data_IF_281501495887
#
_entry.id   IF_281501495887
#
_cell.length_a   1.000
_cell.length_b   1.000
_cell.length_c   1.000
_cell.angle_alpha   90.00
_cell.angle_beta   90.00
_cell.angle_gamma   90.00
#
_symmetry.space_group_name_H-M   'P 1'
#
loop_
_entity.id
_entity.type
_entity.pdbx_description
1 polymer ?
#
# COMPACT_ATOMS: atom_id res chain seq x y z
N UNK A 1 -1.93 -8.46 -52.12
CA UNK A 1 -1.41 -7.38 -51.24
C UNK A 1 -2.33 -6.35 -50.41
N UNK A 2 -3.47 -7.07 -50.41
CA UNK A 2 -4.74 -6.86 -49.11
C UNK A 2 -4.54 -7.26 -47.53
N UNK A 3 -3.73 -8.35 -47.55
CA UNK A 3 -3.56 -9.23 -46.41
C UNK A 3 -1.85 -8.12 -45.89
N UNK A 4 -1.15 -7.37 -46.35
CA UNK A 4 0.49 -7.14 -45.99
C UNK A 4 -0.44 -5.69 -45.68
N UNK A 5 -1.55 -5.01 -45.91
CA UNK A 5 -2.15 -3.63 -45.22
C UNK A 5 -2.87 -3.46 -44.39
N UNK A 6 -3.64 -4.94 -44.09
CA UNK A 6 -4.03 -5.20 -42.99
C UNK A 6 -3.22 -5.46 -41.61
N UNK A 7 -2.01 -6.73 -42.30
CA UNK A 7 -0.96 -6.80 -41.23
C UNK A 7 -0.29 -5.69 -40.39
N UNK A 8 0.23 -4.44 -41.66
CA UNK A 8 0.51 -3.55 -40.70
C UNK A 8 0.00 -2.03 -40.27
N UNK A 9 -1.59 -2.06 -40.60
CA UNK A 9 -2.43 -1.09 -39.77
C UNK A 9 -2.33 -1.97 -38.31
N UNK A 10 -2.38 -2.93 -38.42
CA UNK A 10 -2.74 -4.33 -36.51
C UNK A 10 -1.62 -3.69 -36.45
N UNK A 11 -0.12 -4.03 -37.38
CA UNK A 11 1.44 -3.33 -35.97
C UNK A 11 1.33 -2.27 -35.67
N UNK A 12 0.80 -1.07 -36.44
CA UNK A 12 1.02 0.14 -36.28
C UNK A 12 0.13 0.72 -34.84
N UNK A 13 -1.17 0.12 -34.72
CA UNK A 13 -2.33 0.47 -34.11
C UNK A 13 -1.44 -0.18 -32.35
N UNK A 14 -1.00 -1.28 -32.51
CA UNK A 14 -0.26 -2.46 -31.59
C UNK A 14 0.97 -1.10 -30.84
N UNK A 15 1.56 -0.88 -31.75
CA UNK A 15 2.52 0.18 -31.34
C UNK A 15 2.94 1.42 -30.34
N UNK A 16 1.56 2.32 -31.52
CA UNK A 16 1.14 3.36 -30.61
C UNK A 16 0.26 3.11 -28.95
N UNK A 17 -0.43 1.91 -29.05
CA UNK A 17 -0.59 1.68 -27.61
C UNK A 17 0.12 1.17 -27.35
N UNK A 18 1.32 0.52 -27.68
CA UNK A 18 2.13 0.06 -26.27
C UNK A 18 3.00 1.68 -25.81
N UNK A 19 3.26 2.48 -26.68
CA UNK A 19 3.68 3.93 -26.92
C UNK A 19 3.09 4.33 -25.74
N UNK A 20 1.96 4.80 -25.94
CA UNK A 20 1.23 5.66 -24.67
C UNK A 20 0.82 5.05 -23.35
N UNK A 21 0.56 3.33 -23.26
CA UNK A 21 0.86 2.74 -22.19
C UNK A 21 2.45 2.97 -21.33
N UNK A 22 3.33 2.82 -21.98
CA UNK A 22 4.67 3.17 -21.64
C UNK A 22 5.14 4.61 -21.49
N UNK A 23 4.65 5.48 -22.16
CA UNK A 23 4.37 7.10 -21.62
C UNK A 23 3.73 7.68 -20.43
N UNK A 24 2.34 6.83 -19.88
CA UNK A 24 1.59 7.18 -19.15
C UNK A 24 2.20 6.56 -17.54
N UNK A 25 2.75 5.41 -17.62
CA UNK A 25 3.72 4.82 -17.16
C UNK A 25 4.46 5.52 -16.77
N UNK A 26 5.29 5.90 -17.19
CA UNK A 26 6.74 7.06 -16.92
C UNK A 26 6.37 8.00 -16.63
N UNK A 27 5.08 8.84 -16.94
CA UNK A 27 4.73 9.98 -16.39
C UNK A 27 4.01 10.12 -15.19
N UNK A 28 3.27 8.96 -14.90
CA UNK A 28 2.74 8.79 -13.28
C UNK A 28 3.64 8.87 -12.22
N UNK A 29 5.00 8.02 -12.83
CA UNK A 29 6.27 7.96 -11.73
C UNK A 29 6.42 9.41 -11.11
N UNK A 30 6.68 10.67 -11.90
CA UNK A 30 6.42 11.55 -11.12
C UNK A 30 5.80 12.34 -10.17
N UNK A 31 4.81 11.19 -9.80
CA UNK A 31 3.62 12.08 -8.41
C UNK A 31 4.37 11.18 -7.55
N UNK A 32 4.57 11.76 -6.36
CA UNK A 32 5.44 11.04 -5.34
C UNK A 32 4.41 11.11 -4.16
N UNK A 33 3.11 10.81 -4.66
CA UNK A 33 2.46 9.70 -3.32
C UNK A 33 2.53 8.44 -3.18
N UNK A 34 3.00 7.76 -2.09
CA UNK A 34 3.07 6.53 -1.96
C UNK A 34 4.45 5.88 -1.37
N UNK A 35 5.44 7.44 -1.64
CA UNK A 35 6.86 6.65 -1.49
C UNK A 35 7.79 7.59 -0.45
N UNK A 36 6.83 8.16 0.78
CA UNK A 36 7.70 8.22 1.82
C UNK A 36 7.59 7.12 2.91
N UNK A 37 7.32 6.19 2.96
CA UNK A 37 7.04 5.28 3.25
C UNK A 37 7.46 5.34 5.09
N UNK A 38 6.23 6.09 5.38
CA UNK A 38 6.83 6.73 6.88
C UNK A 38 5.91 5.34 8.00
N UNK A 39 7.36 5.33 9.04
CA UNK A 39 6.87 4.48 10.17
C UNK A 39 6.90 5.55 11.23
N UNK A 40 5.78 6.01 12.09
CA UNK A 40 5.93 6.92 12.92
C UNK A 40 6.45 5.87 14.33
N UNK A 41 6.80 6.47 15.47
CA UNK A 41 7.20 5.30 16.54
C UNK A 41 5.96 4.95 17.26
N UNK A 42 6.89 4.00 17.75
CA UNK A 42 5.24 3.28 18.24
C UNK A 42 5.05 3.95 19.67
N UNK A 43 4.25 3.89 19.93
CA UNK A 43 3.48 5.12 21.64
C UNK A 43 3.26 3.42 22.54
N UNK A 44 2.10 2.67 22.03
CA UNK A 44 1.69 1.67 23.17
C UNK A 44 1.16 0.86 22.16
N UNK A 45 1.71 -0.99 22.27
CA UNK A 45 0.95 -1.74 21.70
C UNK A 45 -0.10 -2.44 23.16
N UNK A 46 -1.03 -3.19 22.36
CA UNK A 46 -1.88 -3.79 22.99
C UNK A 46 -1.00 -4.89 23.89
N UNK A 47 -1.39 -5.42 25.33
CA UNK A 47 -0.74 -6.49 25.82
C UNK A 47 -1.51 -7.48 25.44
N UNK A 48 -0.06 -8.05 25.14
CA UNK A 48 -0.44 -9.40 24.41
C UNK A 48 -0.65 -10.20 25.17
N UNK A 49 -1.46 -11.86 25.17
CA UNK A 49 -1.31 -12.91 25.74
C UNK A 49 -0.14 -13.22 25.69
N UNK A 50 0.90 -13.90 24.47
CA UNK A 50 2.26 -14.51 24.35
C UNK A 50 2.89 -13.74 23.03
N UNK A 51 4.21 -13.72 23.03
CA UNK A 51 5.06 -13.08 22.16
C UNK A 51 4.62 -14.01 20.77
N UNK A 52 4.19 -14.87 20.30
CA UNK A 52 3.48 -16.11 19.59
C UNK A 52 2.27 -15.02 18.32
N UNK A 53 1.55 -14.97 19.37
CA UNK A 53 0.52 -13.80 19.29
C UNK A 53 0.38 -12.87 18.54
N UNK A 54 1.68 -11.63 19.28
CA UNK A 54 2.52 -10.82 18.77
C UNK A 54 2.72 -11.19 17.53
N UNK A 55 3.49 -12.19 17.31
CA UNK A 55 4.45 -12.67 16.14
C UNK A 55 3.30 -12.55 14.81
N UNK A 56 2.34 -13.38 14.84
CA UNK A 56 0.99 -13.92 14.33
C UNK A 56 0.23 -12.58 13.66
N UNK A 57 -0.29 -11.96 14.62
CA UNK A 57 -0.65 -10.41 14.23
C UNK A 57 0.29 -9.13 13.08
N UNK A 58 1.42 -9.25 13.55
CA UNK A 58 2.46 -8.47 12.84
C UNK A 58 2.15 -8.97 11.18
N UNK A 59 3.00 -10.18 11.97
CA UNK A 59 2.83 -11.12 10.07
C UNK A 59 1.98 -11.37 9.25
N UNK A 60 0.58 -10.91 9.66
CA UNK A 60 -0.56 -11.28 9.03
C UNK A 60 -1.62 -9.82 8.88
N UNK A 61 -0.86 -8.65 9.51
CA UNK A 61 -1.91 -7.81 9.81
C UNK A 61 -1.12 -6.40 10.18
N UNK A 62 0.14 -6.47 10.52
CA UNK A 62 1.24 -5.46 10.94
C UNK A 62 1.12 -4.42 10.48
N UNK A 63 1.38 -5.15 8.74
CA UNK A 63 2.12 -3.60 7.93
C UNK A 63 0.79 -2.79 7.62
N UNK A 64 -0.12 -3.28 8.02
CA UNK A 64 -1.77 -2.04 7.52
C UNK A 64 -1.96 -1.77 9.06
N UNK A 65 -1.72 -2.24 9.98
CA UNK A 65 -2.52 -2.01 11.10
C UNK A 65 -1.20 -1.52 12.10
N UNK A 66 -0.01 -1.17 11.60
CA UNK A 66 1.02 -0.63 12.94
C UNK A 66 1.37 0.64 12.23
N UNK A 67 2.93 1.20 13.04
CA UNK A 67 3.86 2.09 12.53
C UNK A 67 5.10 0.71 11.82
N UNK A 68 5.13 -0.14 12.29
CA UNK A 68 6.36 -0.72 11.51
C UNK A 68 5.60 -1.79 10.43
N UNK A 69 5.38 -0.74 9.65
CA UNK A 69 5.48 -1.64 7.75
C UNK A 69 6.65 -2.25 7.40
N UNK A 70 6.51 -3.42 6.82
CA UNK A 70 7.70 -3.27 6.02
C UNK A 70 7.47 -3.41 4.49
N UNK A 71 8.10 -1.86 4.21
CA UNK A 71 7.50 -1.80 2.92
C UNK A 71 8.19 -2.27 1.80
N UNK A 72 7.60 -3.15 0.71
CA UNK A 72 8.12 -3.74 -0.45
C UNK A 72 8.87 -3.12 -1.28
N UNK A 73 9.92 -3.44 -2.12
CA UNK A 73 10.65 -2.95 -3.04
C UNK A 73 9.49 -1.99 -4.55
N UNK A 74 8.69 -2.84 -4.71
CA UNK A 74 7.37 -2.43 -5.67
C UNK A 74 6.21 -1.55 -4.93
N UNK A 75 6.70 -1.13 -3.80
CA UNK A 75 6.11 0.21 -2.99
C UNK A 75 5.98 1.80 -3.56
N UNK A 76 7.75 1.54 -4.36
CA UNK A 76 7.98 2.52 -4.94
C UNK A 76 7.84 2.92 -6.32
N UNK A 77 6.68 1.96 -6.73
CA UNK A 77 6.50 2.04 -8.58
C UNK A 77 5.03 2.42 -8.26
N UNK A 78 4.85 3.57 -9.03
CA UNK A 78 2.93 3.99 -9.09
C UNK A 78 2.58 2.96 -10.26
N UNK A 79 1.45 2.65 -10.68
CA UNK A 79 0.62 2.87 -9.50
C UNK A 79 0.22 2.08 -8.34
N UNK A 80 1.42 1.15 -8.10
CA UNK A 80 1.20 0.24 -6.90
C UNK A 80 1.46 1.34 -5.89
N UNK A 81 2.31 2.12 -5.50
CA UNK A 81 2.81 3.14 -4.69
C UNK A 81 1.94 3.49 -4.16
N UNK A 82 0.74 4.06 -4.68
CA UNK A 82 -0.35 4.32 -4.11
C UNK A 82 -1.47 3.83 -3.53
N UNK A 83 -1.87 2.17 -4.17
CA UNK A 83 -2.55 1.67 -3.67
C UNK A 83 -2.03 1.21 -2.02
N UNK A 84 -1.18 0.95 -1.55
CA UNK A 84 0.06 0.44 -0.37
C UNK A 84 -0.33 1.36 0.03
N UNK A 85 0.37 2.57 -0.44
CA UNK A 85 0.25 3.42 0.64
C UNK A 85 -1.18 3.88 1.24
N UNK A 86 -2.49 4.19 0.31
CA UNK A 86 -3.70 3.95 0.43
C UNK A 86 -3.84 3.02 1.60
N UNK A 87 -3.79 1.62 1.31
CA UNK A 87 -4.38 0.57 2.25
C UNK A 87 -3.41 0.97 3.89
N UNK A 88 -2.58 0.86 4.00
CA UNK A 88 -1.67 1.48 5.02
C UNK A 88 -2.41 2.46 5.98
N UNK A 89 -2.59 3.58 5.40
CA UNK A 89 -3.55 4.81 5.89
C UNK A 89 -4.46 4.58 6.30
N UNK A 90 -5.47 3.71 5.58
CA UNK A 90 -6.70 3.14 6.25
C UNK A 90 -6.96 2.07 7.26
N UNK A 91 -5.99 1.44 6.79
CA UNK A 91 -5.79 0.09 8.07
C UNK A 91 -4.98 1.00 9.54
N UNK A 92 -4.28 1.52 9.58
CA UNK A 92 -4.00 2.32 10.86
C UNK A 92 -5.00 3.77 10.99
N UNK A 93 -5.71 4.24 10.19
CA UNK A 93 -7.17 5.05 10.70
C UNK A 93 -8.26 3.60 11.39
N UNK A 94 -8.55 2.64 11.31
CA UNK A 94 -9.46 1.50 11.48
C UNK A 94 -9.03 1.00 12.64
N UNK A 95 -7.66 0.46 12.89
CA UNK A 95 -7.16 0.15 14.05
C UNK A 95 -5.41 0.33 13.94
N UNK A 96 -4.73 0.50 14.82
CA UNK A 96 -3.41 0.90 15.01
C UNK A 96 -3.01 0.28 16.18
N UNK A 97 -2.08 -1.09 15.76
CA UNK A 97 -1.45 -1.66 17.40
C UNK A 97 -0.46 -0.69 17.78
N UNK A 98 0.06 0.11 17.54
CA UNK A 98 1.44 0.75 17.71
C UNK A 98 0.72 2.56 18.27
N UNK A 99 -0.39 2.64 18.50
CA UNK A 99 -1.36 3.72 19.43
C UNK A 99 -2.13 2.80 19.63
N UNK A 100 -2.70 1.87 20.24
CA UNK A 100 -3.33 1.10 21.44
C UNK A 100 -3.70 1.95 22.11
N UNK A 101 -4.18 2.51 22.63
CA UNK A 101 -5.18 3.50 24.35
C UNK A 101 -6.30 1.96 24.26
N UNK A 102 -6.05 1.78 25.78
CA UNK A 102 -6.93 1.17 26.21
C UNK A 102 -8.28 2.27 26.60
N UNK A 103 -9.22 1.75 26.27
CA UNK A 103 -10.03 3.05 26.61
C UNK A 103 -10.53 2.34 28.28
N UNK A 104 -9.88 3.83 29.09
CA UNK A 104 -10.17 3.37 30.23
C UNK A 104 -11.83 3.28 30.26
N UNK A 105 -11.43 1.82 31.25
CA UNK A 105 -12.83 1.66 31.81
C UNK A 105 -14.14 2.21 32.01
N UNK A 106 -14.90 2.79 31.10
CA UNK A 106 -15.96 3.46 31.74
C UNK A 106 -16.45 3.31 33.02
N UNK A 107 -16.15 4.09 33.97
CA UNK A 107 -16.83 4.08 35.17
C UNK A 107 -18.20 4.04 35.46
N UNK A 108 -18.90 2.71 35.37
CA UNK A 108 -20.61 3.00 35.88
C UNK A 108 -20.82 4.16 36.34
N UNK A 109 -21.61 4.97 36.03
CA UNK A 109 -22.44 5.78 36.92
C UNK A 109 -23.03 5.32 37.60
N UNK A 110 -22.72 5.78 38.83
CA UNK A 110 -23.10 5.96 40.32
C UNK A 110 -24.81 6.42 39.78
#
# INVERSE_FOLDING_TARGET
MRKNHVSFVKAVILILGLSEVFLLGTVIQFIPYGRAHNNPPVIAEPKWDSPKTRELFFRACGDCHSNETAWPWYSNIAPISWLIQHDVDKGRAAFNASKFRRRAARKPSS
#
